data_IF_594512845106
#
_entry.id   IF_594512845106
#
_cell.length_a   1.000
_cell.length_b   1.000
_cell.length_c   1.000
_cell.angle_alpha   90.00
_cell.angle_beta   90.00
_cell.angle_gamma   90.00
#
_symmetry.space_group_name_H-M   'P 1'
#
loop_
_entity.id
_entity.type
_entity.pdbx_description
1 polymer ?
#
# COMPACT_ATOMS: atom_id res chain seq x y z
N UNK A 1 -9.43 -5.18 -12.12
CA UNK A 1 -8.96 -4.92 -10.96
C UNK A 1 -8.74 -3.76 -10.60
N UNK A 2 -9.43 -2.76 -9.81
CA UNK A 2 -9.14 -1.84 -9.45
C UNK A 2 -7.62 -0.81 -9.02
N UNK A 3 -7.24 -0.71 -9.23
CA UNK A 3 -5.40 -0.06 -8.21
C UNK A 3 -5.42 0.82 -8.06
N UNK A 4 -5.33 1.38 -7.15
CA UNK A 4 -5.15 2.50 -6.13
C UNK A 4 -3.79 2.77 -5.94
N UNK A 5 -2.85 3.76 -6.48
CA UNK A 5 -1.42 3.94 -6.65
C UNK A 5 -1.60 5.27 -5.67
N UNK A 6 -0.97 5.60 -4.64
CA UNK A 6 -0.07 6.52 -4.24
C UNK A 6 1.30 6.71 -4.73
N UNK A 7 1.44 7.95 -5.55
CA UNK A 7 2.91 8.17 -5.74
C UNK A 7 3.23 9.21 -4.97
N UNK A 8 4.55 9.60 -4.18
CA UNK A 8 4.69 10.79 -2.93
C UNK A 8 4.64 12.01 -4.33
N UNK A 9 4.76 12.19 -5.26
CA UNK A 9 4.44 13.19 -5.97
C UNK A 9 3.04 14.30 -6.61
N UNK A 10 3.12 15.49 -6.88
CA UNK A 10 1.74 15.23 -7.40
C UNK A 10 2.18 15.31 -9.11
N UNK A 11 2.88 14.23 -9.76
CA UNK A 11 2.84 14.24 -10.97
C UNK A 11 1.83 12.88 -11.21
N UNK A 12 1.48 12.85 -12.59
CA UNK A 12 0.66 11.72 -12.61
C UNK A 12 1.49 10.28 -12.71
N UNK A 13 0.10 9.08 -11.68
CA UNK A 13 0.90 8.08 -11.27
C UNK A 13 1.99 7.57 -12.59
N UNK A 14 3.15 6.81 -12.45
CA UNK A 14 3.57 6.38 -13.58
C UNK A 14 3.34 5.33 -13.80
N UNK A 15 1.82 4.34 -13.54
CA UNK A 15 1.46 3.32 -14.29
C UNK A 15 0.18 3.24 -14.24
N UNK A 16 -0.65 2.66 -15.46
CA UNK A 16 -2.18 3.28 -15.94
C UNK A 16 -2.81 1.56 -15.48
N UNK A 17 -2.25 0.79 -15.40
CA UNK A 17 -2.26 -0.47 -14.63
C UNK A 17 -1.29 -1.50 -14.36
N UNK A 18 -1.68 -2.74 -13.74
CA UNK A 18 -1.28 -3.43 -12.84
C UNK A 18 -2.10 -4.57 -13.49
N UNK A 19 -1.48 -5.77 -13.71
CA UNK A 19 -2.20 -6.97 -13.79
C UNK A 19 -1.35 -8.10 -12.89
N UNK A 20 -2.05 -9.14 -12.23
CA UNK A 20 -1.65 -10.03 -11.47
C UNK A 20 -1.86 -11.43 -12.00
N UNK A 21 -1.29 -12.42 -12.71
CA UNK A 21 -1.27 -13.58 -13.40
C UNK A 21 -0.59 -14.64 -12.26
N UNK A 22 -1.84 -15.12 -11.66
CA UNK A 22 -1.22 -16.29 -11.05
C UNK A 22 -0.75 -17.07 -11.74
N UNK A 23 0.40 -17.79 -11.32
CA UNK A 23 1.16 -18.83 -11.80
C UNK A 23 1.14 -20.09 -11.05
N UNK A 24 1.69 -20.92 -11.47
CA UNK A 24 2.11 -21.94 -10.43
C UNK A 24 0.90 -22.91 -9.48
N UNK A 25 2.07 -23.09 -8.85
CA UNK A 25 1.17 -23.77 -7.17
C UNK A 25 1.22 -22.60 -5.97
N UNK A 26 2.40 -21.70 -6.21
CA UNK A 26 3.18 -21.11 -5.19
C UNK A 26 2.82 -20.24 -5.64
N UNK A 27 2.76 -18.58 -4.55
CA UNK A 27 2.44 -17.47 -4.81
C UNK A 27 3.79 -16.28 -5.43
N UNK A 28 4.95 -17.36 -5.08
CA UNK A 28 5.92 -16.55 -5.76
C UNK A 28 6.25 -16.96 -6.86
N UNK A 29 5.30 -17.98 -7.90
CA UNK A 29 5.40 -17.95 -9.19
C UNK A 29 4.45 -16.99 -9.96
N UNK A 30 3.52 -15.82 -9.39
CA UNK A 30 3.04 -15.35 -10.15
C UNK A 30 3.48 -14.21 -10.84
N UNK A 31 2.95 -13.64 -11.76
CA UNK A 31 4.04 -12.36 -12.51
C UNK A 31 3.50 -10.78 -11.86
N UNK A 32 3.86 -10.24 -11.59
CA UNK A 32 3.21 -8.89 -11.60
C UNK A 32 3.67 -7.76 -12.21
N UNK A 33 2.46 -7.13 -13.43
CA UNK A 33 2.89 -6.40 -14.49
C UNK A 33 2.37 -4.88 -13.71
N UNK A 34 3.36 -4.40 -14.18
CA UNK A 34 2.87 -2.90 -14.34
C UNK A 34 2.95 -2.06 -15.49
N UNK A 35 1.93 -1.67 -16.02
CA UNK A 35 2.16 -0.71 -17.43
C UNK A 35 1.44 0.32 -17.57
N UNK A 36 2.29 1.15 -18.49
CA UNK A 36 1.74 2.35 -18.74
C UNK A 36 2.15 2.63 -20.26
N UNK A 37 0.80 2.84 -20.86
CA UNK A 37 0.14 2.92 -22.12
C UNK A 37 0.36 4.49 -23.01
N UNK A 38 0.38 4.19 -24.11
CA UNK A 38 0.88 5.85 -24.83
C UNK A 38 1.82 6.16 -25.00
N UNK A 39 2.35 6.97 -25.02
CA UNK A 39 3.37 7.99 -25.43
C UNK A 39 4.38 8.01 -23.86
N UNK A 40 5.26 6.78 -24.23
CA UNK A 40 6.34 6.38 -23.71
C UNK A 40 5.81 4.76 -22.53
N UNK A 41 5.19 4.06 -23.68
CA UNK A 41 5.06 2.78 -23.32
C UNK A 41 6.24 1.80 -22.39
N UNK A 42 5.59 1.63 -21.38
CA UNK A 42 6.70 0.47 -20.33
C UNK A 42 5.46 -0.11 -19.45
N UNK A 43 5.92 -1.77 -19.84
CA UNK A 43 5.42 -2.76 -18.88
C UNK A 43 6.64 -3.59 -18.44
N UNK A 44 6.74 -3.73 -17.48
CA UNK A 44 7.54 -4.35 -16.10
C UNK A 44 6.59 -5.28 -15.95
N UNK A 45 7.57 -6.47 -16.11
CA UNK A 45 6.94 -7.86 -15.15
C UNK A 45 8.10 -7.95 -14.04
N UNK A 46 7.67 -8.47 -12.72
CA UNK A 46 8.22 -8.62 -11.92
C UNK A 46 7.87 -10.46 -11.40
N UNK A 47 8.52 -11.26 -11.51
CA UNK A 47 9.17 -12.62 -11.17
C UNK A 47 9.66 -13.26 -10.23
N UNK A 48 9.44 -14.28 -10.08
CA UNK A 48 10.77 -14.72 -9.26
C UNK A 48 10.70 -14.45 -8.02
N UNK A 49 9.78 -14.30 -7.30
CA UNK A 49 10.32 -13.75 -5.68
C UNK A 49 10.84 -14.29 -4.67
N UNK A 50 11.82 -13.68 -4.21
CA UNK A 50 12.37 -14.03 -3.33
C UNK A 50 12.11 -13.57 -1.79
N UNK A 51 11.57 -14.27 -1.08
CA UNK A 51 11.14 -14.29 0.58
C UNK A 51 12.05 -14.17 1.48
N UNK A 52 12.06 -13.08 2.20
CA UNK A 52 12.81 -12.37 3.73
C UNK A 52 11.83 -11.47 4.56
N UNK A 53 12.63 -11.43 5.30
CA UNK A 53 12.65 -10.45 6.70
C UNK A 53 13.13 -9.01 6.57
N UNK A 54 12.48 -7.75 6.71
CA UNK A 54 13.41 -6.31 6.73
C UNK A 54 13.62 -6.02 8.12
N UNK A 55 13.27 -6.68 9.15
CA UNK A 55 13.01 -6.60 10.48
C UNK A 55 11.41 -5.26 10.64
N UNK A 56 11.04 -5.28 9.49
CA UNK A 56 9.55 -4.48 10.08
C UNK A 56 8.55 -5.56 9.92
N UNK A 57 8.87 -6.78 9.25
CA UNK A 57 8.23 -7.94 8.46
C UNK A 57 8.63 -8.60 7.58
N UNK A 58 7.26 -9.78 7.66
CA UNK A 58 8.11 -10.44 6.22
C UNK A 58 7.42 -9.78 5.08
N UNK A 59 8.62 -10.27 3.74
CA UNK A 59 8.37 -9.42 2.59
C UNK A 59 8.79 -10.64 1.69
N UNK A 60 8.54 -9.73 0.19
CA UNK A 60 8.77 -11.10 -1.12
C UNK A 60 9.28 -9.50 -1.69
N UNK A 61 10.36 -10.13 -2.43
CA UNK A 61 10.98 -9.11 -3.56
C UNK A 61 11.46 -9.53 -4.57
N UNK A 62 11.16 -8.52 -5.61
CA UNK A 62 11.61 -9.51 -7.43
C UNK A 62 12.18 -7.80 -7.65
N UNK A 63 12.66 -8.30 -9.28
CA UNK A 63 13.57 -7.26 -10.10
C UNK A 63 12.66 -6.99 -11.15
N UNK A 64 12.83 -6.64 -12.09
CA UNK A 64 12.14 -6.65 -13.23
C UNK A 64 12.52 -7.14 -14.81
N UNK A 65 12.19 -6.87 -15.66
CA UNK A 65 12.10 -6.95 -16.43
C UNK A 65 10.81 -6.00 -17.71
N UNK A 66 11.52 -5.27 -18.79
CA UNK A 66 10.83 -4.47 -19.32
C UNK A 66 10.81 -5.10 -20.79
N UNK A 67 9.28 -4.93 -21.00
CA UNK A 67 8.98 -5.11 -22.41
C UNK A 67 8.63 -3.92 -23.51
N UNK A 68 9.03 -4.13 -24.19
CA UNK A 68 8.69 -2.31 -25.53
C UNK A 68 7.16 -2.71 -25.85
N UNK A 69 7.08 -1.93 -27.03
CA UNK A 69 5.35 -2.03 -27.57
C UNK A 69 5.64 -3.16 -28.34
N UNK A 70 6.94 -3.50 -29.03
CA UNK A 70 6.76 -4.89 -29.90
C UNK A 70 6.73 -5.96 -29.02
N UNK A 71 6.87 -6.41 -27.78
CA UNK A 71 6.88 -7.32 -27.14
C UNK A 71 8.40 -7.57 -26.98
N UNK A 72 9.13 -7.31 -27.26
CA UNK A 72 10.94 -7.89 -26.76
C UNK A 72 10.97 -7.37 -25.60
N UNK A 73 11.52 -8.26 -24.40
CA UNK A 73 12.52 -8.30 -23.59
C UNK A 73 13.81 -7.30 -23.06
N UNK A 74 13.54 -6.51 -22.44
CA UNK A 74 14.67 -5.67 -22.24
C UNK A 74 15.34 -5.76 -20.68
N UNK A 75 16.60 -5.83 -20.44
CA UNK A 75 17.07 -5.77 -18.80
C UNK A 75 16.08 -4.58 -18.23
N UNK A 76 15.70 -4.97 -16.91
CA UNK A 76 15.32 -3.64 -16.02
C UNK A 76 16.07 -2.90 -15.88
N UNK A 77 15.30 -1.72 -15.42
CA UNK A 77 15.51 -0.38 -15.07
C UNK A 77 16.02 -0.45 -13.40
N UNK A 78 16.02 -1.51 -12.84
CA UNK A 78 16.75 -1.73 -11.48
C UNK A 78 15.64 -1.28 -10.43
N UNK A 79 14.38 -1.18 -11.16
CA UNK A 79 13.40 -0.62 -10.18
C UNK A 79 12.46 -2.30 -8.99
N UNK A 80 12.53 -2.27 -7.91
CA UNK A 80 12.52 -3.83 -7.29
C UNK A 80 10.36 -3.46 -7.24
N UNK A 81 10.23 -4.74 -6.81
CA UNK A 81 8.78 -4.92 -6.09
C UNK A 81 8.99 -5.51 -5.52
N UNK A 82 8.51 -4.84 -3.86
CA UNK A 82 8.23 -5.43 -2.67
C UNK A 82 7.01 -5.71 -2.45
N UNK A 83 6.32 -6.61 -2.35
CA UNK A 83 5.29 -7.05 -1.62
C UNK A 83 4.98 -7.56 -0.22
N UNK A 84 4.34 -7.06 0.73
CA UNK A 84 4.32 -6.67 2.05
C UNK A 84 3.26 -8.72 2.48
N UNK A 85 3.71 -8.72 3.26
CA UNK A 85 3.10 -10.27 4.32
C UNK A 85 2.80 -9.23 5.60
N UNK A 86 1.26 -9.46 5.72
CA UNK A 86 0.81 -8.14 7.11
C UNK A 86 0.66 -9.41 7.73
N UNK A 87 1.31 -10.48 8.32
CA UNK A 87 0.54 -11.61 9.37
C UNK A 87 1.31 -11.10 10.74
N UNK A 88 2.21 -10.06 10.66
CA UNK A 88 2.56 -10.15 12.14
C UNK A 88 1.79 -8.96 12.76
N UNK A 89 0.69 -8.58 12.33
CA UNK A 89 -0.71 -8.34 13.09
C UNK A 89 -1.82 -9.25 12.93
N UNK A 90 -1.83 -9.93 11.85
CA UNK A 90 -3.16 -10.37 11.32
C UNK A 90 -2.56 -12.40 11.56
N UNK A 91 -3.35 -12.83 12.53
CA UNK A 91 -3.58 -14.82 12.34
C UNK A 91 -3.85 -14.48 11.46
N UNK A 92 -3.17 -15.60 10.37
CA UNK A 92 -3.50 -15.79 8.80
C UNK A 92 -3.91 -14.82 8.16
N UNK A 93 -3.05 -13.40 7.67
CA UNK A 93 -2.30 -12.72 6.58
C UNK A 93 -3.65 -11.93 6.63
N UNK A 94 -3.82 -11.72 4.94
CA UNK A 94 -4.76 -11.01 4.25
C UNK A 94 -5.21 -12.02 2.97
N UNK A 95 -6.57 -12.49 2.75
CA UNK A 95 -6.82 -13.24 1.47
C UNK A 95 -7.37 -12.55 0.56
N UNK A 96 -7.67 -11.51 0.87
CA UNK A 96 -8.77 -10.82 -0.61
C UNK A 96 -7.98 -9.28 -0.98
N UNK A 97 -6.74 -9.06 -0.21
CA UNK A 97 -5.47 -7.69 -0.98
C UNK A 97 -4.59 -7.91 -0.64
N UNK A 98 -3.30 -7.54 -1.80
CA UNK A 98 -2.41 -7.93 -1.85
C UNK A 98 -1.94 -6.24 -1.58
N UNK A 99 -0.86 -5.84 -0.87
CA UNK A 99 -0.20 -4.72 -0.29
C UNK A 99 1.42 -4.40 -0.96
N UNK A 100 1.86 -3.55 -1.75
CA UNK A 100 3.08 -3.50 -1.83
C UNK A 100 3.80 -1.70 -2.02
N UNK A 101 5.03 -2.01 -2.40
CA UNK A 101 5.65 -1.08 -2.98
C UNK A 101 6.38 -1.56 -4.12
N UNK A 102 6.51 -0.22 -4.88
CA UNK A 102 7.80 -0.52 -6.26
C UNK A 102 8.56 0.70 -5.39
N UNK A 103 10.30 0.06 -5.82
CA UNK A 103 11.26 1.36 -5.40
C UNK A 103 11.27 2.30 -7.01
N UNK A 104 11.62 3.58 -6.64
CA UNK A 104 12.06 4.16 -8.33
C UNK A 104 12.88 3.19 -8.52
N UNK A 105 12.92 3.47 -10.05
CA UNK A 105 14.49 3.29 -11.03
C UNK A 105 16.06 4.46 -10.89
N UNK A 106 15.95 5.26 -10.16
CA UNK A 106 16.67 6.25 -10.23
C UNK A 106 17.27 6.34 -8.51
N UNK A 107 18.06 6.49 -8.07
CA UNK A 107 18.46 6.79 -6.89
C UNK A 107 17.99 8.42 -6.37
N UNK A 108 17.54 7.53 -5.15
CA UNK A 108 16.82 8.89 -4.27
C UNK A 108 15.17 9.75 -4.64
N UNK A 109 14.16 8.74 -6.03
CA UNK A 109 13.45 8.42 -6.40
C UNK A 109 12.36 8.37 -5.10
N UNK A 110 11.04 8.41 -5.14
CA UNK A 110 10.15 8.52 -4.22
C UNK A 110 9.73 6.61 -4.46
N UNK A 111 8.98 5.83 -3.65
CA UNK A 111 8.43 4.51 -3.79
C UNK A 111 6.96 4.72 -4.06
N UNK A 112 6.79 4.13 -4.93
CA UNK A 112 5.28 4.04 -5.08
C UNK A 112 4.19 2.62 -4.55
N UNK A 113 3.47 3.39 -3.71
CA UNK A 113 2.90 2.23 -2.53
C UNK A 113 1.46 1.80 -3.33
N UNK A 114 0.75 0.97 -3.20
CA UNK A 114 0.01 0.03 -3.55
C UNK A 114 -1.00 -0.75 -2.93
N UNK A 115 -2.53 -0.85 -2.83
CA UNK A 115 -3.18 -1.63 -2.20
C UNK A 115 -4.45 -2.21 -3.75
N UNK A 116 -4.25 -3.77 -3.93
CA UNK A 116 -4.91 -4.33 -4.78
C UNK A 116 -5.48 -5.39 -4.08
N UNK A 117 -6.94 -5.81 -4.76
CA UNK A 117 -8.10 -6.78 -4.30
C UNK A 117 -8.53 -7.19 -5.40
N UNK A 118 -9.54 -8.00 -4.73
CA UNK A 118 -10.37 -8.66 -5.73
C UNK A 118 -11.90 -7.65 -5.66
N UNK A 119 -12.15 -7.01 -6.74
CA UNK A 119 -13.16 -6.18 -6.80
C UNK A 119 -14.88 -6.69 -6.10
N UNK A 120 -15.37 -6.28 -5.43
CA UNK A 120 -16.50 -6.35 -4.82
C UNK A 120 -17.23 -6.02 -5.39
N UNK A 121 -18.70 -6.60 -5.31
CA UNK A 121 -20.20 -5.48 -6.01
C UNK A 121 -20.11 -4.36 -5.01
N UNK A 122 -20.54 -3.43 -5.07
CA UNK A 122 -20.85 -1.92 -4.66
C UNK A 122 -21.93 -2.58 -3.81
N UNK A 123 -22.83 -3.52 -4.30
CA UNK A 123 -24.22 -3.60 -3.66
C UNK A 123 -23.91 -4.91 -2.34
N UNK A 124 -22.82 -4.92 -2.46
CA UNK A 124 -22.29 -5.79 -0.84
C UNK A 124 -22.13 -5.34 0.85
N UNK A 125 -21.98 -3.75 -0.12
CA UNK A 125 -21.21 -3.10 1.29
C UNK A 125 -22.86 -2.69 2.00
N UNK A 126 -23.13 -2.96 2.82
CA UNK A 126 -23.66 -2.84 4.17
C UNK A 126 -24.34 -1.63 4.19
N UNK A 127 -25.49 -0.88 4.29
CA UNK A 127 -26.29 0.13 4.32
C UNK A 127 -26.32 0.48 5.74
N UNK A 128 -26.12 -0.17 6.74
CA UNK A 128 -26.42 -0.57 7.96
C UNK A 128 -25.38 -0.88 9.35
N UNK A 129 -25.20 -0.64 10.52
CA UNK A 129 -24.47 -1.07 11.56
C UNK A 129 -22.89 -0.58 11.28
N UNK A 130 -22.12 -1.43 11.64
CA UNK A 130 -20.86 -0.97 11.98
C UNK A 130 -20.09 -2.45 11.80
N UNK A 131 -19.01 -2.08 11.80
CA UNK A 131 -17.38 -3.29 11.79
C UNK A 131 -16.30 -2.50 12.21
N UNK A 132 -15.74 -3.46 12.58
CA UNK A 132 -13.47 -3.09 13.36
C UNK A 132 -13.12 -3.86 12.28
N UNK A 133 -12.06 -3.01 11.89
CA UNK A 133 -10.87 -3.90 11.62
C UNK A 133 -9.91 -3.45 12.07
N UNK A 134 -8.55 -4.34 12.36
CA UNK A 134 -7.35 -4.55 12.42
C UNK A 134 -6.72 -4.94 11.78
N UNK A 135 -5.27 -4.38 11.82
CA UNK A 135 -4.28 -4.49 11.04
C UNK A 135 -3.27 -3.60 10.97
N UNK A 136 -2.24 -4.25 9.95
CA UNK A 136 -1.05 -3.18 9.49
C UNK A 136 -0.57 -2.53 8.48
N UNK A 137 0.41 -1.39 8.76
CA UNK A 137 0.78 -0.54 7.91
C UNK A 137 2.23 -1.04 7.17
N UNK A 138 2.46 -0.39 6.26
CA UNK A 138 4.06 -0.59 5.73
C UNK A 138 4.29 0.55 4.84
N UNK A 139 5.42 1.09 4.94
CA UNK A 139 5.47 2.83 4.42
C UNK A 139 6.99 3.04 4.79
N UNK A 140 7.24 4.90 3.77
CA UNK A 140 8.70 5.19 4.10
C UNK A 140 7.64 6.51 4.38
N UNK A 141 9.08 6.88 5.92
CA UNK A 141 9.38 8.04 6.29
C UNK A 141 10.58 8.57 5.87
N UNK A 142 10.25 9.95 5.09
CA UNK A 142 11.40 10.84 4.53
C UNK A 142 11.34 12.05 5.42
N UNK A 143 12.69 12.75 6.34
CA UNK A 143 12.62 13.90 6.95
C UNK A 143 13.20 14.80 5.82
N UNK A 144 12.76 16.19 6.83
CA UNK A 144 13.10 17.10 5.83
C UNK A 144 14.60 17.29 5.81
N UNK A 145 14.99 16.34 5.64
CA UNK A 145 16.74 16.08 5.15
C UNK A 145 17.00 15.34 4.26
N UNK A 146 15.97 14.64 3.82
CA UNK A 146 15.64 13.52 2.39
C UNK A 146 15.97 12.67 2.78
N UNK A 147 16.65 12.23 4.03
CA UNK A 147 16.72 10.50 4.73
C UNK A 147 15.57 9.67 4.69
N UNK A 148 15.46 8.88 3.92
CA UNK A 148 14.61 7.48 3.86
C UNK A 148 14.27 6.62 5.00
N UNK A 149 13.24 6.48 5.57
CA UNK A 149 13.34 5.48 6.26
C UNK A 149 12.47 4.42 6.23
N UNK A 150 12.04 3.10 6.11
CA UNK A 150 11.11 2.29 6.24
C UNK A 150 10.42 2.18 7.52
N UNK A 151 9.32 1.78 7.17
CA UNK A 151 7.89 2.65 8.66
C UNK A 151 6.72 1.10 8.60
N UNK A 152 7.06 0.62 9.71
CA UNK A 152 5.56 -0.46 9.68
C UNK A 152 4.75 0.16 11.19
N UNK A 153 3.31 0.21 11.46
CA UNK A 153 2.84 0.39 12.50
C UNK A 153 1.40 -0.16 12.62
N UNK A 154 0.80 -0.44 13.72
CA UNK A 154 -0.56 -1.01 13.79
C UNK A 154 -1.80 0.18 13.43
N UNK A 155 -3.07 -0.52 13.02
CA UNK A 155 -3.91 -0.06 12.39
C UNK A 155 -5.12 -0.77 12.99
N UNK A 156 -6.01 0.69 12.97
CA UNK A 156 -7.45 -0.03 13.40
C UNK A 156 -8.16 1.21 12.32
N UNK A 157 -9.74 0.64 12.40
CA UNK A 157 -10.68 1.18 11.67
C UNK A 157 -12.06 0.60 12.21
N UNK A 158 -13.03 1.61 12.06
CA UNK A 158 -14.23 0.89 12.17
C UNK A 158 -15.26 1.59 11.42
N UNK A 159 -15.77 0.81 10.58
CA UNK A 159 -16.91 1.63 9.33
C UNK A 159 -18.06 1.39 9.78
N UNK A 160 -18.81 2.82 9.95
CA UNK A 160 -19.96 2.69 10.23
C UNK A 160 -20.87 3.28 8.91
N UNK A 161 -21.41 1.57 8.56
CA UNK A 161 -22.09 1.71 6.94
C UNK A 161 -23.14 2.32 7.38
N UNK A 162 -24.32 2.54 8.36
CA UNK A 162 -25.37 3.45 8.29
C UNK A 162 -24.99 5.01 8.49
N UNK A 163 -23.58 5.36 8.67
CA UNK A 163 -23.17 6.98 8.35
C UNK A 163 -22.85 6.81 7.24
N UNK A 164 -22.76 5.76 6.18
CA UNK A 164 -21.44 6.22 5.26
C UNK A 164 -20.52 6.73 5.48
N UNK A 165 -19.65 6.27 6.50
CA UNK A 165 -17.58 6.72 7.43
C UNK A 165 -17.11 5.38 7.83
N UNK A 166 -16.19 6.19 7.57
CA UNK A 166 -14.86 5.34 8.31
C UNK A 166 -14.25 6.18 9.24
N UNK A 167 -13.83 5.71 10.53
CA UNK A 167 -12.42 6.06 11.47
C UNK A 167 -11.67 5.66 11.72
N UNK A 168 -10.63 5.73 12.04
CA UNK A 168 -9.54 5.09 11.95
C UNK A 168 -8.27 5.68 13.38
N UNK A 169 -7.18 5.18 13.28
CA UNK A 169 -5.88 5.86 13.79
C UNK A 169 -4.97 4.00 13.40
N UNK A 170 -3.42 4.89 13.28
CA UNK A 170 -2.41 3.83 13.71
C UNK A 170 -1.54 4.13 14.73
N UNK A 171 -1.13 3.43 15.24
CA UNK A 171 -0.01 3.16 16.49
C UNK A 171 1.46 2.77 16.51
N UNK A 172 2.24 2.18 17.35
CA UNK A 172 2.94 1.03 17.82
C UNK A 172 4.31 1.40 16.09
N UNK A 173 4.70 2.76 15.84
CA UNK A 173 5.89 2.80 14.49
C UNK A 173 6.87 2.75 14.70
N UNK A 174 7.27 1.40 13.90
CA UNK A 174 8.47 0.85 13.88
C UNK A 174 9.36 1.57 12.58
N UNK A 175 10.36 2.02 12.58
CA UNK A 175 11.27 2.67 11.59
C UNK A 175 12.97 1.91 11.76
N UNK A 176 13.22 1.90 10.65
CA UNK A 176 14.46 1.29 10.15
C UNK A 176 14.99 2.33 9.05
N UNK A 177 16.50 2.43 9.31
CA UNK A 177 16.99 2.49 8.01
C UNK A 177 17.85 1.68 6.82
N UNK A 178 18.21 2.27 5.88
CA UNK A 178 18.18 1.42 4.48
C UNK A 178 19.26 0.52 4.66
N UNK A 179 19.94 0.55 6.46
CA UNK A 179 20.85 -0.56 6.35
C UNK A 179 20.28 -1.65 7.19
N UNK A 180 19.27 -1.60 7.77
CA UNK A 180 18.07 -2.36 8.90
C UNK A 180 17.98 -1.86 10.12
N UNK A 181 18.86 -0.84 10.13
CA UNK A 181 19.37 -0.68 11.82
C UNK A 181 17.76 0.08 12.56
N UNK A 182 17.68 -0.37 13.42
CA UNK A 182 16.50 0.65 14.14
C UNK A 182 16.07 1.80 14.57
N UNK A 183 16.06 2.74 13.94
CA UNK A 183 15.76 4.30 14.39
C UNK A 183 14.50 5.04 14.61
N UNK A 184 14.63 5.96 15.68
CA UNK A 184 13.28 6.67 15.94
C UNK A 184 13.40 7.88 15.53
N UNK A 185 11.94 8.11 14.96
CA UNK A 185 11.17 9.32 14.54
C UNK A 185 11.53 10.76 15.60
N UNK A 186 12.01 11.64 15.29
CA UNK A 186 12.34 12.66 16.09
C UNK A 186 11.11 13.21 16.90
N UNK A 187 9.79 12.83 16.65
CA UNK A 187 8.65 13.27 16.65
C UNK A 187 7.23 11.90 16.55
N UNK A 188 6.35 12.23 16.56
CA UNK A 188 5.18 10.92 16.56
C UNK A 188 4.79 10.45 14.97
N UNK A 189 4.95 9.83 14.67
CA UNK A 189 4.26 9.30 13.28
C UNK A 189 3.01 8.90 13.12
N UNK A 190 2.61 8.42 14.58
CA UNK A 190 1.13 7.87 14.69
C UNK A 190 -0.01 9.29 14.53
N UNK A 191 -1.02 8.84 13.52
CA UNK A 191 -2.03 9.63 12.99
C UNK A 191 -3.73 8.97 13.17
N UNK A 192 -4.12 9.78 13.68
CA UNK A 192 -6.05 9.17 13.54
C UNK A 192 -6.32 9.52 11.82
N UNK A 193 -7.62 8.95 11.29
CA UNK A 193 -8.12 9.85 10.07
C UNK A 193 -9.86 9.55 9.91
N UNK A 194 -10.28 9.72 9.32
CA UNK A 194 -11.63 9.46 8.94
C UNK A 194 -12.02 9.84 7.30
N UNK A 195 -13.47 9.35 6.49
CA UNK A 195 -13.17 9.12 5.47
C UNK A 195 -14.77 8.68 4.74
N UNK A 196 -15.16 9.16 3.91
CA UNK A 196 -16.78 8.69 3.56
C UNK A 196 -16.31 7.44 2.79
N UNK A 197 -17.29 6.59 3.05
CA UNK A 197 -17.87 5.54 2.02
C UNK A 197 -18.27 5.87 1.06
N UNK A 198 -17.76 5.52 -0.27
CA UNK A 198 -18.29 5.80 -1.73
C UNK A 198 -18.06 4.65 -1.94
N UNK A 199 -19.32 3.39 -2.84
CA UNK A 199 -19.50 2.78 -3.42
C UNK A 199 -18.22 1.47 -1.96
N UNK A 200 -17.41 0.87 -2.90
CA UNK A 200 -16.43 0.41 -2.08
C UNK A 200 -15.29 1.09 -1.41
N UNK A 201 -15.01 2.46 -2.14
CA UNK A 201 -14.24 3.04 -1.90
C UNK A 201 -14.07 3.83 0.06
N UNK A 202 -12.93 4.17 -0.04
CA UNK A 202 -12.69 5.45 1.01
C UNK A 202 -11.94 6.32 0.58
N UNK A 203 -12.51 7.47 1.00
CA UNK A 203 -11.78 8.76 0.68
C UNK A 203 -12.02 9.70 1.87
N UNK A 204 -10.55 10.26 1.87
CA UNK A 204 -10.45 10.86 3.77
C UNK A 204 -9.12 11.74 3.95
N UNK A 205 -9.21 12.00 5.15
CA UNK A 205 -7.99 12.68 5.90
C UNK A 205 -7.48 12.07 6.79
N UNK A 206 -6.07 12.19 7.51
CA UNK A 206 -5.24 12.05 8.15
C UNK A 206 -4.95 13.15 8.78
N UNK A 207 -4.74 13.48 10.53
CA UNK A 207 -3.77 13.99 11.30
C UNK A 207 -3.62 13.91 12.50
N UNK A 208 -2.14 13.63 12.70
CA UNK A 208 -1.38 13.40 13.83
C UNK A 208 -1.30 14.73 14.31
N UNK A 209 0.27 14.43 15.48
CA UNK A 209 0.67 15.87 15.98
C UNK A 209 1.50 16.84 15.08
N UNK A 210 2.45 15.90 14.02
CA UNK A 210 3.35 16.32 13.06
C UNK A 210 2.75 15.64 11.61
N UNK A 211 1.86 15.07 11.46
CA UNK A 211 1.33 14.95 10.13
C UNK A 211 0.34 15.06 9.62
N UNK A 212 -0.15 15.72 8.68
CA UNK A 212 -1.43 15.57 8.05
C UNK A 212 -1.04 15.27 6.78
N UNK A 213 -2.68 15.29 6.01
CA UNK A 213 -2.68 14.58 4.82
C UNK A 213 -3.78 13.71 4.10
N UNK A 214 -3.95 12.87 3.49
CA UNK A 214 -5.11 12.14 2.66
C UNK A 214 -4.84 10.75 3.00
N UNK A 215 -5.94 10.42 2.93
CA UNK A 215 -6.10 8.61 2.80
C UNK A 215 -7.17 8.10 1.77
N UNK A 216 -6.92 7.16 0.98
CA UNK A 216 -7.36 6.39 0.47
C UNK A 216 -7.60 4.90 0.67
N UNK A 217 -8.90 4.26 0.15
CA UNK A 217 -9.33 2.70 0.72
C UNK A 217 -10.08 2.50 -0.17
N UNK A 218 -9.97 1.01 -0.11
CA UNK A 218 -11.49 -0.52 -0.22
C UNK A 218 -11.27 -0.91 0.86
N UNK A 219 -12.73 -0.95 0.42
CA UNK A 219 -13.30 -2.49 1.10
C UNK A 219 -13.13 -3.62 0.31
N UNK A 220 -12.77 -5.13 0.67
CA UNK A 220 -12.44 -6.36 0.04
C UNK A 220 -13.03 -7.52 0.72
N UNK A 221 -13.23 -8.81 -0.06
CA UNK A 221 -14.00 -9.48 0.34
C UNK A 221 -14.23 -10.60 -1.21
N UNK A 222 -15.10 -11.69 -1.06
CA UNK A 222 -15.49 -12.21 -1.53
C UNK A 222 -16.54 -10.92 -2.65
N UNK A 223 -17.09 -11.67 -4.06
CA UNK A 223 -17.45 -10.78 -4.83
C UNK A 223 -19.26 -10.34 -4.75
N UNK A 224 -19.62 -11.17 -3.83
CA UNK A 224 -20.75 -10.92 -3.56
C UNK A 224 -21.16 -11.12 -1.64
N UNK A 225 -20.15 -11.26 -1.33
CA UNK A 225 -20.15 -11.38 0.09
C UNK A 225 -19.95 -9.83 0.72
N UNK A 226 -20.14 -9.77 2.22
CA UNK A 226 -19.84 -8.72 3.17
C UNK A 226 -18.33 -7.98 2.79
N UNK A 227 -17.91 -7.14 3.42
CA UNK A 227 -16.74 -7.02 3.55
C UNK A 227 -15.84 -7.47 4.75
N UNK A 228 -14.52 -8.08 4.22
CA UNK A 228 -14.30 -8.69 5.61
C UNK A 228 -12.09 -8.15 5.43
N UNK A 229 -12.29 -7.52 4.62
CA UNK A 229 -11.25 -6.88 4.86
C UNK A 229 -11.29 -5.35 4.20
N UNK A 230 -10.07 -4.88 4.68
CA UNK A 230 -10.16 -3.37 4.10
C UNK A 230 -8.39 -3.02 3.90
N UNK A 231 -8.31 -2.03 2.69
CA UNK A 231 -6.85 -1.75 2.80
C UNK A 231 -6.98 -0.03 3.09
N UNK A 232 -6.20 0.69 2.77
CA UNK A 232 -5.67 2.36 3.15
C UNK A 232 -4.47 2.68 2.59
N UNK A 233 -4.45 3.43 1.73
CA UNK A 233 -3.35 4.43 1.19
C UNK A 233 -2.92 5.75 1.70
N UNK A 234 -1.95 5.78 1.94
CA UNK A 234 -1.98 7.00 3.08
C UNK A 234 -0.87 8.00 2.63
N UNK A 235 -0.89 9.86 2.47
CA UNK A 235 0.41 10.38 2.13
C UNK A 235 0.34 11.45 3.04
N UNK A 236 1.02 12.06 3.64
CA UNK A 236 0.99 12.79 5.38
C UNK A 236 2.12 13.53 4.53
N UNK A 237 2.10 15.15 4.94
CA UNK A 237 3.34 15.94 4.64
C UNK A 237 3.28 16.37 6.29
N UNK A 238 4.59 16.65 6.85
CA UNK A 238 4.74 16.98 7.84
C UNK A 238 5.06 18.31 8.27
N UNK A 239 4.08 18.69 9.47
CA UNK A 239 3.59 20.20 9.56
C UNK A 239 5.25 20.91 10.34
N UNK A 240 5.77 21.86 9.52
CA UNK A 240 6.46 22.66 10.06
C UNK A 240 8.28 21.99 9.72
N UNK A 241 8.51 20.25 9.41
CA UNK A 241 9.41 19.80 9.01
C UNK A 241 10.09 19.25 7.61
N UNK A 242 9.35 19.91 6.70
CA UNK A 242 9.31 19.24 5.43
C UNK A 242 9.28 17.79 5.07
N UNK A 243 9.18 16.54 5.82
CA UNK A 243 9.31 15.91 5.65
C UNK A 243 7.83 14.86 4.91
N UNK A 244 8.06 13.63 4.56
CA UNK A 244 6.50 12.80 4.01
C UNK A 244 6.61 11.36 4.75
N UNK A 245 4.93 10.70 4.88
CA UNK A 245 4.99 9.70 5.45
C UNK A 245 4.25 9.20 4.62
N UNK A 246 4.65 8.17 3.76
CA UNK A 246 3.67 7.60 2.97
C UNK A 246 3.70 5.90 2.99
N UNK A 247 2.28 5.16 2.36
CA UNK A 247 2.84 3.97 2.86
C UNK A 247 1.24 3.41 2.52
N UNK A 248 1.07 2.16 2.87
CA UNK A 248 -0.22 1.24 2.99
C UNK A 248 -0.42 0.44 4.14
N UNK A 249 -1.66 -0.11 4.11
CA UNK A 249 -2.22 -0.61 5.10
C UNK A 249 -3.54 -1.75 4.94
N UNK A 250 -3.42 -2.99 5.76
CA UNK A 250 -3.81 -3.91 5.26
C UNK A 250 -4.64 -4.27 6.76
N UNK A 251 -6.11 -4.12 6.51
CA UNK A 251 -6.51 -4.71 7.53
C UNK A 251 -7.93 -5.81 7.36
N UNK A 252 -8.64 -6.81 8.64
CA UNK A 252 -9.79 -7.53 8.85
C UNK A 252 -9.88 -7.43 9.72
N UNK A 253 -11.37 -8.15 9.29
CA UNK A 253 -12.21 -8.14 10.74
C UNK A 253 -12.18 -9.35 11.29
N UNK A 254 -11.74 -8.40 12.99
CA UNK A 254 -11.09 -9.62 13.52
C UNK A 254 -12.65 -10.84 14.24
#
# INVERSE_FOLDING_TARGET
MLVYIADGSSAPNPFEGMIIEPRGAQPQDDIYTFARYGAGYIEKHYTDFVASTDGLGRIRTASNVIFNPSGQSQLGDGSKLTLFDIANVLQGGLDYVQLGKISPSTAGGLSVFFATGQPMNAGTIPTTGSARFDGGTRGTYINGAGTAYETSSDITMTADFGAGQVSGSTSNFKMIDANGAVATPSHSLNFDFSGNIVSTSIVGTATGSHMTGEITGMFHGERNGPPVEASVIYRLDETGGGGVLIGAGGLRKP
#
